data_IF_304395273033
#
_entry.id   IF_304395273033
#
_cell.length_a   1.000
_cell.length_b   1.000
_cell.length_c   1.000
_cell.angle_alpha   90.00
_cell.angle_beta   90.00
_cell.angle_gamma   90.00
#
_symmetry.space_group_name_H-M   'P 1'
#
loop_
_entity.id
_entity.type
_entity.pdbx_description
1 polymer ?
#
# COMPACT_ATOMS: atom_id res chain seq x y z
N UNK A 1 51.26 -11.33 75.90
CA UNK A 1 50.46 -13.00 75.49
C UNK A 1 49.45 -13.77 76.57
N UNK A 2 48.94 -13.31 77.50
CA UNK A 2 47.78 -13.56 78.43
C UNK A 2 46.55 -12.67 77.67
N UNK A 3 46.69 -11.54 77.35
CA UNK A 3 45.55 -11.21 77.24
C UNK A 3 44.62 -11.89 75.54
N UNK A 4 45.53 -12.10 75.09
CA UNK A 4 44.88 -13.38 73.90
C UNK A 4 44.39 -14.13 73.99
N UNK A 5 44.66 -15.26 75.18
CA UNK A 5 44.17 -16.24 75.53
C UNK A 5 42.62 -15.97 76.11
N UNK A 6 42.82 -14.87 77.16
CA UNK A 6 41.44 -14.16 77.67
C UNK A 6 40.44 -13.89 76.93
N UNK A 7 40.71 -13.00 75.74
CA UNK A 7 39.75 -13.09 74.44
C UNK A 7 39.49 -13.74 73.32
N UNK A 8 40.08 -14.45 73.26
CA UNK A 8 40.22 -15.35 72.58
C UNK A 8 38.31 -15.79 71.47
N UNK A 9 37.53 -15.88 72.47
CA UNK A 9 36.24 -15.85 71.99
C UNK A 9 35.89 -14.75 71.02
N UNK A 10 36.28 -13.81 71.78
CA UNK A 10 35.86 -12.44 71.57
C UNK A 10 36.19 -11.88 70.19
N UNK A 11 37.62 -12.48 70.03
CA UNK A 11 38.74 -12.03 68.83
C UNK A 11 37.91 -13.05 67.66
N UNK A 12 37.58 -14.38 67.82
CA UNK A 12 36.91 -14.81 66.86
C UNK A 12 35.30 -15.04 66.33
N UNK A 13 34.37 -14.00 67.22
CA UNK A 13 33.21 -13.65 66.59
C UNK A 13 33.47 -12.81 66.11
N UNK A 14 34.24 -11.79 66.39
CA UNK A 14 35.04 -10.46 65.68
C UNK A 14 34.86 -10.62 64.03
N UNK A 15 35.89 -11.84 64.49
CA UNK A 15 36.58 -12.27 62.84
C UNK A 15 35.01 -12.87 62.19
N UNK A 16 34.77 -13.66 62.60
CA UNK A 16 33.43 -14.35 62.40
C UNK A 16 32.32 -13.29 61.45
N UNK A 17 32.23 -12.25 62.33
CA UNK A 17 31.21 -10.61 62.27
C UNK A 17 31.72 -10.21 60.98
N UNK A 18 33.11 -9.99 60.96
CA UNK A 18 33.89 -9.64 59.86
C UNK A 18 33.53 -10.49 58.37
N UNK A 19 33.53 -11.65 58.47
CA UNK A 19 33.58 -12.22 57.39
C UNK A 19 32.61 -12.24 56.97
N UNK A 20 31.20 -12.08 58.01
CA UNK A 20 30.13 -12.41 57.44
C UNK A 20 29.86 -11.08 56.09
N UNK A 21 30.27 -10.00 56.89
CA UNK A 21 30.36 -8.83 56.32
C UNK A 21 30.84 -8.46 54.97
N UNK A 22 32.03 -8.98 54.86
CA UNK A 22 32.83 -9.48 53.32
C UNK A 22 31.50 -9.72 52.69
N UNK A 23 31.55 -11.06 52.83
CA UNK A 23 30.69 -12.38 51.88
C UNK A 23 29.52 -11.46 51.63
N UNK A 24 28.92 -10.90 52.20
CA UNK A 24 27.49 -10.03 52.56
C UNK A 24 27.79 -8.79 51.14
N UNK A 25 28.67 -8.09 51.75
CA UNK A 25 29.35 -7.07 50.25
C UNK A 25 29.38 -7.83 49.17
N UNK A 26 30.04 -8.54 48.68
CA UNK A 26 30.66 -9.47 47.58
C UNK A 26 29.42 -9.88 47.15
N UNK A 27 28.12 -10.78 47.89
CA UNK A 27 27.14 -11.11 47.28
C UNK A 27 26.24 -9.93 47.10
N UNK A 28 26.10 -9.00 47.56
CA UNK A 28 25.38 -7.94 47.26
C UNK A 28 26.07 -7.19 45.78
N UNK A 29 27.10 -7.03 45.09
CA UNK A 29 28.06 -6.96 44.18
C UNK A 29 27.55 -7.77 43.17
N UNK A 30 27.38 -9.24 43.02
CA UNK A 30 27.63 -10.30 42.58
C UNK A 30 25.69 -10.14 41.87
N UNK A 31 24.78 -9.40 43.23
CA UNK A 31 23.30 -9.75 42.87
C UNK A 31 23.03 -8.30 42.19
N UNK A 32 23.79 -7.36 42.10
CA UNK A 32 23.23 -5.97 41.65
C UNK A 32 24.04 -6.21 40.25
N UNK A 33 25.10 -7.05 39.97
CA UNK A 33 25.20 -6.93 38.32
C UNK A 33 24.54 -7.82 37.76
N UNK A 34 23.93 -9.07 38.34
CA UNK A 34 22.64 -9.88 37.76
C UNK A 34 21.63 -9.31 37.70
N UNK A 35 21.22 -8.40 38.27
CA UNK A 35 19.87 -7.82 38.07
C UNK A 35 20.12 -6.60 36.77
N UNK A 36 21.52 -5.95 37.01
CA UNK A 36 21.23 -4.73 35.52
C UNK A 36 21.73 -6.22 34.49
N UNK A 37 22.18 -7.09 34.03
CA UNK A 37 22.10 -8.14 33.50
C UNK A 37 21.08 -8.24 32.78
N UNK A 38 19.96 -8.93 33.68
CA UNK A 38 18.62 -9.37 33.65
C UNK A 38 17.70 -7.88 33.09
N UNK A 39 17.99 -6.93 33.52
CA UNK A 39 17.19 -5.99 33.19
C UNK A 39 18.02 -5.21 31.79
N UNK A 40 19.33 -5.29 31.52
CA UNK A 40 19.52 -5.22 30.05
C UNK A 40 18.92 -6.11 28.88
N UNK A 41 18.82 -7.75 29.41
CA UNK A 41 18.05 -8.29 28.63
C UNK A 41 17.14 -8.31 28.61
N UNK A 42 15.86 -7.94 29.89
CA UNK A 42 14.31 -7.51 29.31
C UNK A 42 14.56 -6.04 28.33
N UNK A 43 15.44 -5.27 28.29
CA UNK A 43 15.23 -3.89 27.79
C UNK A 43 15.41 -4.59 26.37
N UNK A 44 16.43 -5.15 26.09
CA UNK A 44 16.95 -5.73 24.46
C UNK A 44 15.69 -6.45 23.89
N UNK A 45 15.09 -7.66 24.52
CA UNK A 45 13.93 -8.41 24.29
C UNK A 45 12.90 -7.13 23.99
N UNK A 46 12.45 -6.21 24.98
CA UNK A 46 11.39 -5.04 24.73
C UNK A 46 11.42 -4.17 23.04
N UNK A 47 13.00 -4.16 23.34
CA UNK A 47 13.57 -3.68 21.70
C UNK A 47 13.30 -4.29 20.43
N UNK A 48 13.88 -5.48 20.96
CA UNK A 48 13.59 -6.18 19.20
C UNK A 48 12.14 -6.48 19.16
N UNK A 49 11.16 -6.78 20.23
CA UNK A 49 9.69 -6.94 19.56
C UNK A 49 9.45 -5.83 19.22
N UNK A 50 10.05 -4.12 19.86
CA UNK A 50 9.46 -2.97 18.88
C UNK A 50 9.91 -2.99 17.53
N UNK A 51 10.97 -3.32 17.46
CA UNK A 51 11.86 -2.96 16.15
C UNK A 51 10.92 -4.55 15.27
N UNK A 52 10.77 -5.44 15.48
CA UNK A 52 9.93 -6.41 15.05
C UNK A 52 8.50 -5.69 14.29
N UNK A 53 7.59 -5.70 15.41
CA UNK A 53 6.38 -5.05 15.27
C UNK A 53 6.44 -3.38 13.90
N UNK A 54 7.52 -2.95 14.14
CA UNK A 54 7.34 -1.46 13.07
C UNK A 54 8.23 -2.27 11.58
N UNK A 55 8.72 -3.35 11.66
CA UNK A 55 9.26 -3.98 10.41
C UNK A 55 7.96 -4.53 9.90
N UNK A 56 7.15 -5.41 10.41
CA UNK A 56 5.95 -5.86 9.98
C UNK A 56 4.97 -5.12 9.70
N UNK A 57 4.58 -3.59 10.46
CA UNK A 57 3.82 -2.52 9.90
C UNK A 57 4.43 -1.85 8.51
N UNK A 58 6.04 -1.77 8.29
CA UNK A 58 6.78 -1.21 7.23
C UNK A 58 6.32 -2.27 5.93
N UNK A 59 6.44 -3.77 6.09
CA UNK A 59 6.38 -4.95 5.07
C UNK A 59 4.68 -4.64 4.93
N UNK A 60 3.72 -4.58 5.91
CA UNK A 60 2.64 -4.39 5.54
C UNK A 60 1.98 -3.06 4.38
N UNK A 61 2.32 -1.90 5.05
CA UNK A 61 2.41 -0.48 4.35
C UNK A 61 3.26 -0.75 2.30
N UNK A 62 4.28 -1.43 2.59
CA UNK A 62 4.83 -1.95 1.52
C UNK A 62 4.37 -2.61 0.35
N UNK A 63 3.68 -3.32 1.03
CA UNK A 63 2.93 -4.74 0.12
C UNK A 63 1.45 -4.14 -0.42
N UNK A 64 1.02 -3.17 0.71
CA UNK A 64 -0.34 -2.30 -0.34
C UNK A 64 0.08 -1.25 -1.26
N UNK A 65 1.16 -0.56 -1.00
CA UNK A 65 1.49 0.67 -2.16
C UNK A 65 2.04 -0.55 -3.52
N UNK A 66 2.75 -1.55 -3.29
CA UNK A 66 3.12 -2.38 -4.46
C UNK A 66 1.71 -3.01 -5.27
N UNK A 67 0.94 -2.97 -4.35
CA UNK A 67 -0.71 -3.68 -4.85
C UNK A 67 -0.97 -2.77 -5.80
N UNK A 68 -1.16 -1.29 -4.98
CA UNK A 68 -1.92 -0.28 -5.83
C UNK A 68 -1.10 0.46 -6.34
N UNK A 69 -0.11 0.16 -6.63
CA UNK A 69 1.05 0.37 -8.26
C UNK A 69 0.63 -0.31 -8.90
N UNK A 70 0.76 -2.03 -8.95
CA UNK A 70 0.18 -2.47 -9.90
C UNK A 70 -1.12 -2.72 -10.52
N UNK A 71 -1.93 -2.60 -9.86
CA UNK A 71 -3.37 -2.51 -10.48
C UNK A 71 -3.44 -0.97 -11.38
N UNK A 72 -3.04 0.12 -11.08
CA UNK A 72 -2.52 1.24 -11.79
C UNK A 72 -1.97 0.72 -12.81
N UNK A 73 -0.79 0.32 -13.24
CA UNK A 73 -0.25 -0.16 -14.04
C UNK A 73 -0.88 -0.85 -15.26
N UNK A 74 -1.47 -2.48 -14.60
CA UNK A 74 -2.62 -3.15 -15.02
C UNK A 74 -3.61 -2.40 -15.74
N UNK A 75 -4.11 -1.32 -14.96
CA UNK A 75 -5.28 -0.78 -15.78
C UNK A 75 -4.75 0.31 -16.86
N UNK A 76 -4.09 0.87 -16.98
CA UNK A 76 -2.97 1.74 -17.56
C UNK A 76 -2.86 0.73 -19.04
N UNK A 77 -2.59 -0.22 -19.02
CA UNK A 77 -2.09 -1.11 -20.21
C UNK A 77 -3.50 -1.46 -20.80
N UNK A 78 -4.62 -1.90 -19.68
CA UNK A 78 -6.32 -2.22 -20.10
C UNK A 78 -6.46 -1.11 -20.96
N UNK A 79 -6.66 0.14 -20.44
CA UNK A 79 -7.26 1.35 -20.82
C UNK A 79 -6.87 1.45 -22.25
N UNK A 80 -5.31 1.27 -22.63
CA UNK A 80 -5.01 1.56 -23.91
C UNK A 80 -5.59 0.59 -24.85
N UNK A 81 -5.77 -0.54 -24.50
CA UNK A 81 -6.41 -1.86 -25.26
C UNK A 81 -7.86 -1.39 -25.64
N UNK A 82 -8.40 -0.93 -24.67
CA UNK A 82 -9.85 -1.02 -24.96
C UNK A 82 -10.47 0.39 -25.76
N UNK A 83 -8.94 1.26 -25.60
CA UNK A 83 -9.56 2.38 -26.68
C UNK A 83 -9.01 2.00 -27.87
N UNK A 84 -7.83 1.20 -28.26
CA UNK A 84 -7.78 1.33 -29.60
C UNK A 84 -8.62 0.02 -30.04
N UNK A 85 -9.54 -0.75 -28.95
CA UNK A 85 -10.26 -1.55 -29.87
C UNK A 85 -11.70 -0.46 -30.41
N UNK A 86 -12.08 0.24 -29.45
CA UNK A 86 -13.09 0.81 -29.37
C UNK A 86 -13.42 2.04 -30.67
N UNK A 87 -12.02 2.44 -30.63
CA UNK A 87 -11.19 3.44 -31.64
C UNK A 87 -11.52 2.21 -33.39
N UNK A 88 -11.14 1.55 -33.63
CA UNK A 88 -10.97 0.25 -34.45
C UNK A 88 -12.60 0.22 -34.24
N UNK A 89 -13.74 -0.62 -33.50
CA UNK A 89 -14.88 -0.62 -33.56
C UNK A 89 -15.88 0.49 -34.39
N UNK A 90 -15.23 2.09 -33.82
CA UNK A 90 -15.85 3.00 -34.43
C UNK A 90 -15.78 3.49 -35.87
N UNK A 91 -14.67 2.93 -36.42
CA UNK A 91 -13.86 2.98 -38.03
C UNK A 91 -14.55 2.16 -38.64
N UNK A 92 -14.73 0.88 -37.77
CA UNK A 92 -15.47 -0.21 -38.70
C UNK A 92 -17.11 -0.33 -39.34
N UNK A 93 -18.05 0.47 -37.90
CA UNK A 93 -18.80 0.95 -38.28
C UNK A 93 -19.22 2.13 -39.19
N UNK A 94 -18.09 3.03 -39.47
CA UNK A 94 -18.27 4.13 -40.08
C UNK A 94 -18.04 3.56 -41.55
N UNK A 95 -17.08 2.24 -42.17
CA UNK A 95 -17.13 1.81 -43.02
C UNK A 95 -18.24 0.77 -43.19
N UNK A 96 -18.63 0.50 -42.71
CA UNK A 96 -19.87 -0.36 -43.19
C UNK A 96 -21.06 0.35 -43.68
N UNK A 97 -21.27 1.71 -42.75
CA UNK A 97 -22.00 2.57 -42.99
C UNK A 97 -22.07 3.40 -44.39
N UNK A 98 -20.71 3.41 -44.72
CA UNK A 98 -20.10 4.18 -45.80
C UNK A 98 -20.92 3.02 -47.16
N UNK A 99 -20.39 2.01 -46.69
CA UNK A 99 -20.53 0.78 -47.95
C UNK A 99 -22.11 1.19 -48.06
N UNK A 100 -22.98 0.79 -46.96
CA UNK A 100 -24.69 0.73 -47.74
C UNK A 100 -25.19 2.03 -48.20
N UNK A 101 -24.78 2.96 -47.74
CA UNK A 101 -25.03 4.52 -48.20
C UNK A 101 -24.57 4.12 -49.82
N UNK A 102 -23.36 3.97 -50.25
CA UNK A 102 -22.82 3.85 -51.84
C UNK A 102 -23.26 2.48 -52.62
N UNK A 103 -24.36 1.55 -51.77
CA UNK A 103 -25.09 0.64 -51.89
C UNK A 103 -26.26 0.63 -52.64
N UNK A 104 -27.00 1.43 -51.99
CA UNK A 104 -28.11 2.74 -51.88
C UNK A 104 -28.56 3.26 -53.49
N UNK A 105 -26.80 3.78 -54.24
CA UNK A 105 -27.06 4.48 -55.20
C UNK A 105 -27.99 4.27 -56.68
N UNK A 106 -28.49 2.90 -56.95
CA UNK A 106 -29.53 2.58 -57.62
C UNK A 106 -30.64 1.86 -57.23
N UNK A 107 -31.29 2.61 -56.77
CA UNK A 107 -32.63 2.51 -56.09
C UNK A 107 -33.31 3.53 -56.74
N UNK A 108 -34.48 2.57 -57.01
CA UNK A 108 -35.66 3.88 -58.01
C UNK A 108 -36.11 4.95 -56.76
N UNK A 109 -36.22 6.12 -57.00
CA UNK A 109 -36.56 6.98 -56.42
C UNK A 109 -38.06 6.95 -55.64
N UNK A 110 -37.91 6.57 -54.22
CA UNK A 110 -39.29 6.15 -53.46
C UNK A 110 -39.62 7.75 -53.28
N UNK A 111 -41.32 7.88 -54.03
CA UNK A 111 -42.15 8.50 -54.04
C UNK A 111 -42.35 8.91 -52.08
N UNK A 112 -41.64 10.78 -52.38
CA UNK A 112 -41.91 11.35 -51.51
C UNK A 112 -43.44 11.08 -50.40
N UNK A 113 -43.75 10.07 -49.55
CA UNK A 113 -44.39 9.92 -48.48
C UNK A 113 -43.89 10.57 -47.38
N UNK A 114 -44.98 10.45 -46.67
CA UNK A 114 -45.09 11.96 -45.15
C UNK A 114 -43.78 11.23 -43.87
N UNK A 115 -43.30 10.55 -44.54
CA UNK A 115 -42.34 9.93 -42.88
C UNK A 115 -40.40 10.23 -43.92
N UNK A 116 -40.43 11.82 -43.53
CA UNK A 116 -38.91 11.93 -43.64
C UNK A 116 -38.64 11.80 -42.39
N UNK A 117 -37.64 10.65 -42.21
CA UNK A 117 -36.55 11.07 -40.92
C UNK A 117 -35.98 12.02 -40.94
N UNK A 118 -36.13 12.90 -39.60
CA UNK A 118 -35.18 14.26 -39.80
C UNK A 118 -33.86 14.23 -39.75
N UNK A 119 -33.12 13.02 -40.63
CA UNK A 119 -31.74 13.54 -41.31
C UNK A 119 -30.88 13.93 -41.72
N UNK A 120 -31.59 15.26 -41.77
CA UNK A 120 -30.67 16.74 -42.51
C UNK A 120 -29.37 16.26 -42.19
N UNK A 121 -28.55 17.08 -42.80
CA UNK A 121 -27.19 16.90 -43.43
C UNK A 121 -26.37 17.40 -42.63
N UNK A 122 -26.60 18.04 -41.30
CA UNK A 122 -25.97 18.30 -40.05
C UNK A 122 -25.87 17.74 -38.78
N UNK A 123 -25.67 16.44 -38.78
CA UNK A 123 -25.71 15.71 -37.42
C UNK A 123 -24.93 14.61 -37.17
N UNK A 124 -24.22 14.45 -38.11
CA UNK A 124 -23.02 12.98 -37.59
C UNK A 124 -21.79 13.52 -36.64
N UNK A 125 -22.70 13.61 -35.45
CA UNK A 125 -21.77 13.70 -34.57
C UNK A 125 -20.44 12.69 -34.07
N UNK A 126 -21.08 11.44 -34.12
CA UNK A 126 -20.16 10.59 -34.28
C UNK A 126 -18.75 10.45 -35.50
N UNK A 127 -19.08 10.71 -36.66
CA UNK A 127 -18.49 10.69 -38.02
C UNK A 127 -17.33 11.49 -37.76
N UNK A 128 -17.44 13.33 -36.72
CA UNK A 128 -16.91 13.87 -37.03
C UNK A 128 -16.22 14.40 -35.93
N UNK A 129 -16.31 13.65 -35.03
CA UNK A 129 -16.17 14.13 -33.60
C UNK A 129 -15.46 12.40 -32.86
N UNK A 130 -16.31 11.26 -33.11
CA UNK A 130 -16.23 10.12 -32.10
C UNK A 130 -15.15 9.77 -32.03
N UNK A 131 -13.74 9.73 -32.54
CA UNK A 131 -12.63 9.60 -32.40
C UNK A 131 -11.96 10.27 -31.20
N UNK A 132 -12.53 11.68 -31.05
CA UNK A 132 -12.13 12.52 -30.15
C UNK A 132 -12.74 12.28 -28.57
N UNK A 133 -14.30 12.18 -28.97
CA UNK A 133 -15.00 11.72 -27.63
C UNK A 133 -14.43 10.89 -26.99
N UNK A 134 -13.78 9.35 -27.78
CA UNK A 134 -13.44 8.34 -27.49
C UNK A 134 -11.91 8.31 -26.48
N UNK A 135 -11.01 9.65 -27.13
CA UNK A 135 -9.69 9.94 -26.32
C UNK A 135 -10.35 10.64 -25.20
N UNK A 136 -11.08 11.75 -25.30
CA UNK A 136 -11.54 12.14 -23.88
C UNK A 136 -11.97 11.77 -23.06
N UNK A 137 -12.95 10.41 -23.36
CA UNK A 137 -13.54 9.60 -22.42
C UNK A 137 -11.91 8.56 -21.80
N UNK A 138 -11.11 8.08 -22.44
CA UNK A 138 -10.42 7.69 -22.19
C UNK A 138 -9.12 8.42 -21.36
N UNK A 139 -8.80 10.11 -21.09
CA UNK A 139 -8.36 10.61 -20.29
C UNK A 139 -9.21 11.18 -19.06
N UNK A 140 -10.50 11.09 -19.27
CA UNK A 140 -11.43 10.58 -18.21
C UNK A 140 -11.01 9.53 -17.48
N UNK A 141 -10.70 8.28 -17.66
CA UNK A 141 -10.80 7.25 -17.06
C UNK A 141 -9.53 7.18 -16.44
N UNK A 142 -8.73 7.62 -17.64
CA UNK A 142 -6.91 7.33 -16.47
C UNK A 142 -6.67 8.44 -15.64
N UNK A 143 -7.84 9.87 -15.48
CA UNK A 143 -7.49 10.28 -14.55
C UNK A 143 -8.58 9.90 -12.97
N UNK A 144 -9.87 8.88 -13.16
CA UNK A 144 -10.01 8.17 -12.24
C UNK A 144 -9.72 6.90 -11.73
N UNK A 145 -8.64 6.50 -12.67
CA UNK A 145 -7.78 5.21 -12.06
C UNK A 145 -6.65 6.12 -11.46
N UNK A 146 -6.01 6.96 -11.73
CA UNK A 146 -5.18 7.56 -10.82
C UNK A 146 -5.64 8.41 -9.22
N UNK A 147 -7.19 8.65 -9.51
CA UNK A 147 -7.64 9.36 -8.17
C UNK A 147 -8.17 7.93 -7.38
N UNK A 148 -8.37 6.92 -8.00
CA UNK A 148 -8.85 5.77 -7.17
C UNK A 148 -7.51 5.22 -6.58
N UNK A 149 -6.12 5.27 -7.39
CA UNK A 149 -4.73 4.64 -6.80
C UNK A 149 -4.69 5.47 -5.69
N UNK A 150 -4.71 6.69 -5.63
CA UNK A 150 -4.60 7.47 -4.52
C UNK A 150 -5.03 7.55 -3.50
N UNK A 151 -6.54 7.09 -3.87
CA UNK A 151 -7.62 6.49 -2.58
C UNK A 151 -7.06 5.28 -2.04
N UNK A 152 -6.48 4.63 -2.85
CA UNK A 152 -6.21 3.35 -2.03
C UNK A 152 -5.22 3.21 -0.73
N UNK A 153 -4.09 4.58 -1.38
CA UNK A 153 -3.13 4.46 -0.80
C UNK A 153 -3.33 5.18 0.90
N UNK A 154 -4.68 6.35 0.76
CA UNK A 154 -4.70 6.76 1.87
C UNK A 154 -5.92 6.60 2.65
N UNK A 155 -6.23 5.32 1.92
CA UNK A 155 -7.15 4.14 2.81
C UNK A 155 -6.21 3.39 3.60
N UNK A 156 -5.39 2.67 2.78
CA UNK A 156 -4.57 1.85 3.19
C UNK A 156 -3.77 2.92 5.32
N UNK A 157 -3.51 4.00 4.24
CA UNK A 157 -2.69 4.36 5.81
C UNK A 157 -3.19 5.15 6.71
N UNK A 158 -4.83 5.27 6.90
CA UNK A 158 -5.68 5.28 7.50
C UNK A 158 -6.25 4.07 8.54
N UNK A 159 -6.44 3.16 7.84
CA UNK A 159 -6.13 1.70 8.34
C UNK A 159 -5.38 1.32 9.28
N UNK A 160 -3.97 1.41 8.60
CA UNK A 160 -2.85 1.57 9.86
C UNK A 160 -2.31 2.39 10.80
N UNK A 161 -3.31 3.52 10.97
CA UNK A 161 -2.99 4.62 11.80
C UNK A 161 -4.10 4.18 12.99
N UNK A 162 -3.71 3.24 14.30
CA UNK A 162 -4.62 2.97 15.66
C UNK A 162 -5.52 4.36 16.10
#
# INVERSE_FOLDING_TARGET
>A
MLAIIKYWREILLALAVAGLLVLGWEARAVVAERDTAAAKAAQAEKQTAQTQAARAAEHAKAASDAAASAQYQEGLENGKQELAAAVDRLRANLRLRDQQLAGAGNLPAAAAGAGRRDGEAGADFLAAHGEDALRLAADADDVARQLSACQAIVESDRAAQP
#
